data_IF_557169791101
#
_entry.id   IF_557169791101
#
_cell.length_a   1.000
_cell.length_b   1.000
_cell.length_c   1.000
_cell.angle_alpha   90.00
_cell.angle_beta   90.00
_cell.angle_gamma   90.00
#
_symmetry.space_group_name_H-M   'P 1'
#
loop_
_entity.id
_entity.type
_entity.pdbx_description
1 polymer ?
#
# COMPACT_ATOMS: atom_id res chain seq x y z
N UNK A 1 -68.73 -7.12 63.15
CA UNK A 1 -67.84 -7.99 61.57
C UNK A 1 -67.24 -7.48 61.04
N UNK A 2 -65.62 -7.52 61.29
CA UNK A 2 -64.34 -6.41 60.89
C UNK A 2 -64.73 -6.89 59.31
N UNK A 3 -64.59 -5.97 58.30
CA UNK A 3 -64.04 -6.63 57.09
C UNK A 3 -62.61 -6.52 56.75
N UNK A 4 -61.95 -7.79 55.77
CA UNK A 4 -60.61 -7.82 55.91
C UNK A 4 -60.04 -7.62 54.73
N UNK A 5 -60.92 -7.42 53.69
CA UNK A 5 -60.29 -6.96 51.73
C UNK A 5 -59.49 -6.29 51.76
N UNK A 6 -58.77 -5.03 52.75
CA UNK A 6 -57.10 -4.41 51.73
C UNK A 6 -56.52 -4.84 51.49
N UNK A 7 -56.15 -5.53 52.28
CA UNK A 7 -54.45 -6.20 52.58
C UNK A 7 -54.42 -7.23 51.36
N UNK A 8 -54.83 -7.72 50.57
CA UNK A 8 -54.54 -8.85 49.63
C UNK A 8 -54.23 -8.21 48.31
N UNK A 9 -54.79 -7.01 48.24
CA UNK A 9 -54.17 -6.62 46.52
C UNK A 9 -53.20 -5.74 46.61
N UNK A 10 -52.37 -5.19 47.84
CA UNK A 10 -51.18 -4.72 48.06
C UNK A 10 -50.08 -5.70 47.81
N UNK A 11 -50.26 -6.83 47.98
CA UNK A 11 -48.99 -7.85 47.98
C UNK A 11 -48.91 -8.29 45.98
N UNK A 12 -50.32 -8.49 45.47
CA UNK A 12 -50.20 -8.92 44.10
C UNK A 12 -49.45 -7.68 43.10
N UNK A 13 -49.44 -6.34 43.55
CA UNK A 13 -48.57 -5.40 42.26
C UNK A 13 -47.41 -5.16 42.79
N UNK A 14 -46.70 -5.73 44.09
CA UNK A 14 -45.14 -5.65 43.48
C UNK A 14 -44.76 -7.05 43.22
N UNK A 15 -45.13 -8.32 42.79
CA UNK A 15 -44.84 -9.36 42.47
C UNK A 15 -44.74 -9.16 40.60
N UNK A 16 -45.38 -8.27 40.11
CA UNK A 16 -45.76 -8.01 39.10
C UNK A 16 -44.25 -6.99 38.43
N UNK A 17 -44.64 -5.83 39.70
CA UNK A 17 -43.24 -4.90 39.38
C UNK A 17 -41.93 -6.04 39.56
N UNK A 18 -42.11 -6.86 40.45
CA UNK A 18 -40.51 -7.92 40.43
C UNK A 18 -40.17 -7.93 39.04
N UNK A 19 -41.32 -9.02 39.02
CA UNK A 19 -41.48 -10.07 37.38
C UNK A 19 -41.01 -9.05 36.14
N UNK A 20 -41.64 -7.71 35.93
CA UNK A 20 -41.02 -6.92 35.19
C UNK A 20 -39.79 -7.11 34.89
N UNK A 21 -39.75 -6.17 35.90
CA UNK A 21 -37.75 -5.39 35.81
C UNK A 21 -36.71 -6.65 35.73
N UNK A 22 -37.29 -8.06 36.47
CA UNK A 22 -36.09 -9.24 35.88
C UNK A 22 -36.41 -9.18 34.41
N UNK A 23 -37.17 -9.59 33.95
CA UNK A 23 -37.29 -9.92 32.73
C UNK A 23 -36.74 -9.02 31.61
N UNK A 24 -36.60 -7.38 32.26
CA UNK A 24 -36.10 -6.32 31.40
C UNK A 24 -34.27 -6.60 31.00
N UNK A 25 -34.29 -6.67 32.31
CA UNK A 25 -32.36 -7.12 32.74
C UNK A 25 -32.10 -8.54 32.34
N UNK A 26 -32.72 -9.20 32.02
CA UNK A 26 -32.40 -10.24 31.64
C UNK A 26 -32.50 -10.31 29.98
N UNK A 27 -33.21 -9.24 29.42
CA UNK A 27 -32.90 -9.20 28.26
C UNK A 27 -32.13 -8.46 27.78
N UNK A 28 -31.88 -7.42 28.44
CA UNK A 28 -30.64 -6.38 28.64
C UNK A 28 -29.18 -7.31 28.48
N UNK A 29 -29.67 -8.52 29.16
CA UNK A 29 -27.93 -9.16 29.23
C UNK A 29 -27.98 -9.97 28.31
N UNK A 30 -28.61 -10.75 27.66
CA UNK A 30 -28.98 -11.64 26.65
C UNK A 30 -28.56 -11.03 25.71
N UNK A 31 -28.63 -9.77 24.91
CA UNK A 31 -28.97 -9.38 23.51
C UNK A 31 -27.23 -8.50 23.35
N UNK A 32 -26.54 -8.87 24.18
CA UNK A 32 -24.53 -8.52 24.29
C UNK A 32 -23.74 -10.11 23.37
N UNK A 33 -24.44 -10.88 22.96
CA UNK A 33 -24.04 -11.75 22.28
C UNK A 33 -23.52 -11.10 21.36
N UNK A 34 -22.29 -10.34 21.45
CA UNK A 34 -21.18 -9.78 20.07
C UNK A 34 -20.97 -10.85 19.32
N UNK A 35 -21.36 -10.87 18.16
CA UNK A 35 -21.05 -11.14 16.79
C UNK A 35 -19.30 -11.32 16.68
N UNK A 36 -18.83 -12.31 17.28
CA UNK A 36 -17.53 -11.97 16.99
C UNK A 36 -17.37 -12.51 15.89
N UNK A 37 -17.19 -11.10 15.02
CA UNK A 37 -17.14 -11.29 13.04
C UNK A 37 -15.94 -12.21 12.97
N UNK A 38 -16.29 -13.69 12.50
CA UNK A 38 -15.04 -14.24 12.28
C UNK A 38 -13.78 -13.32 11.77
N UNK A 39 -13.03 -14.12 12.61
CA UNK A 39 -11.22 -13.33 12.30
C UNK A 39 -11.03 -13.36 11.03
N UNK A 40 -10.50 -12.43 10.24
CA UNK A 40 -10.02 -11.96 9.19
C UNK A 40 -9.26 -13.09 8.68
N UNK A 41 -9.26 -13.62 7.57
CA UNK A 41 -8.08 -14.85 7.03
C UNK A 41 -6.96 -13.81 7.19
N UNK A 42 -5.81 -14.83 7.07
CA UNK A 42 -4.45 -14.34 7.16
C UNK A 42 -3.97 -13.69 6.10
N UNK A 43 -3.38 -13.20 6.23
CA UNK A 43 -2.62 -11.79 5.08
C UNK A 43 -1.82 -12.83 4.26
N UNK A 44 -2.41 -12.93 3.08
CA UNK A 44 -1.22 -14.12 2.34
C UNK A 44 -0.04 -13.33 1.46
N UNK A 45 0.95 -13.84 0.76
CA UNK A 45 2.16 -13.13 0.91
C UNK A 45 2.32 -11.93 -0.49
N UNK A 46 1.11 -11.95 -0.95
CA UNK A 46 1.04 -11.20 -2.13
C UNK A 46 0.57 -9.70 -1.38
N UNK A 47 -0.03 -9.99 -0.60
CA UNK A 47 -0.60 -8.79 0.32
C UNK A 47 0.07 -8.61 1.23
N UNK A 48 0.58 -9.25 1.79
CA UNK A 48 1.89 -8.77 2.84
C UNK A 48 3.28 -8.20 1.66
N UNK A 49 3.17 -8.95 1.11
CA UNK A 49 4.47 -7.67 -0.77
C UNK A 49 3.64 -6.63 -0.54
N UNK A 50 2.68 -6.30 -0.71
CA UNK A 50 2.04 -4.97 -1.38
C UNK A 50 1.55 -4.17 0.19
N UNK A 51 1.71 -4.55 1.22
CA UNK A 51 1.47 -3.51 2.61
C UNK A 51 3.15 -3.60 2.61
N UNK A 52 4.27 -3.99 2.56
CA UNK A 52 5.62 -3.83 2.68
C UNK A 52 6.21 -2.76 1.43
N UNK A 53 5.47 -2.45 0.15
CA UNK A 53 5.58 -1.93 -0.61
C UNK A 53 4.84 -0.51 -0.24
N UNK A 54 3.59 -0.46 0.38
CA UNK A 54 3.28 0.74 0.73
C UNK A 54 3.80 1.45 1.98
N UNK A 55 4.15 0.58 2.75
CA UNK A 55 4.95 0.81 4.08
C UNK A 55 6.29 1.46 3.26
N UNK A 56 7.20 0.94 2.56
CA UNK A 56 8.25 1.70 1.72
C UNK A 56 8.17 2.78 1.11
N UNK A 57 6.92 3.10 0.35
CA UNK A 57 7.03 4.71 -0.35
C UNK A 57 5.92 5.25 0.80
N UNK A 58 6.50 5.00 2.03
CA UNK A 58 6.28 5.98 3.18
C UNK A 58 6.99 6.56 3.88
N UNK A 59 8.55 6.33 3.75
CA UNK A 59 10.10 6.33 4.53
C UNK A 59 9.88 7.74 5.26
N UNK A 60 8.74 8.45 5.79
CA UNK A 60 8.65 9.55 6.92
C UNK A 60 9.23 9.02 8.64
N UNK A 61 9.80 8.41 8.86
CA UNK A 61 10.80 7.69 10.03
C UNK A 61 9.15 7.89 11.27
N UNK A 62 7.89 8.08 10.64
CA UNK A 62 6.89 8.11 11.74
C UNK A 62 6.47 6.45 11.99
N UNK A 63 5.34 6.54 12.50
CA UNK A 63 4.33 5.35 12.56
C UNK A 63 3.27 5.30 11.65
N UNK A 64 2.80 4.72 10.54
CA UNK A 64 1.79 4.78 10.06
C UNK A 64 1.24 3.38 9.98
N UNK A 65 -0.21 3.20 9.55
CA UNK A 65 -0.86 2.59 9.41
C UNK A 65 -1.55 2.54 7.84
N UNK A 66 -1.86 0.84 7.61
CA UNK A 66 -1.98 1.09 6.23
C UNK A 66 -3.61 -0.11 5.77
N UNK A 67 -4.39 0.71 5.39
CA UNK A 67 -5.47 -0.23 4.85
C UNK A 67 -5.47 -0.89 3.68
N UNK A 68 -5.58 -2.58 3.46
CA UNK A 68 -6.07 -3.25 2.56
C UNK A 68 -7.32 -4.40 2.52
N UNK A 69 -7.30 -4.46 1.16
CA UNK A 69 -8.25 -5.10 1.06
C UNK A 69 -7.85 -6.70 0.95
N UNK A 70 -8.38 -7.44 1.43
CA UNK A 70 -7.97 -9.03 0.97
C UNK A 70 -8.28 -9.55 0.01
N UNK A 71 -9.09 -8.69 -0.99
CA UNK A 71 -9.35 -9.46 -2.21
C UNK A 71 -7.97 -9.70 -3.23
N UNK A 72 -7.82 -10.18 -4.00
CA UNK A 72 -6.53 -10.39 -4.75
C UNK A 72 -6.31 -8.95 -5.42
N UNK A 73 -7.84 -9.13 -6.30
CA UNK A 73 -7.80 -7.58 -7.52
C UNK A 73 -7.60 -6.46 -6.60
N UNK A 74 -7.87 -6.08 -5.07
CA UNK A 74 -8.08 -4.74 -4.17
C UNK A 74 -7.04 -4.60 -3.96
N UNK A 75 -6.60 -3.23 -4.04
CA UNK A 75 -5.17 -3.34 -3.64
C UNK A 75 -5.10 -2.60 -2.27
N UNK A 76 -4.23 -1.93 -1.65
CA UNK A 76 -4.09 -0.69 -0.47
C UNK A 76 -4.49 0.40 -0.73
N UNK A 77 -5.74 0.49 -0.04
CA UNK A 77 -6.71 1.90 -0.15
C UNK A 77 -6.16 2.70 0.67
N UNK A 78 -4.82 3.21 1.12
CA UNK A 78 -4.03 4.21 1.80
C UNK A 78 -3.23 3.76 2.87
N UNK A 79 -2.23 4.81 3.16
CA UNK A 79 -1.46 4.57 3.80
C UNK A 79 -1.55 6.04 4.91
N UNK A 80 -1.55 5.64 6.47
CA UNK A 80 -2.06 6.58 7.15
C UNK A 80 -1.37 6.81 8.76
N UNK A 81 -1.43 8.69 8.78
CA UNK A 81 -0.30 8.27 10.32
C UNK A 81 -1.02 8.25 11.57
N UNK A 82 -2.46 8.30 11.82
CA UNK A 82 -3.21 7.26 12.35
C UNK A 82 -4.34 6.42 12.39
N UNK A 83 -4.42 5.56 13.59
CA UNK A 83 -5.21 4.41 13.47
C UNK A 83 -6.55 4.92 13.17
N UNK A 84 -7.29 6.05 13.49
CA UNK A 84 -8.37 6.40 13.73
C UNK A 84 -9.14 6.70 12.42
N UNK A 85 -8.46 7.24 11.54
CA UNK A 85 -8.04 7.70 9.88
C UNK A 85 -8.39 6.33 8.92
N UNK A 86 -7.09 5.28 9.85
CA UNK A 86 -7.43 4.02 9.02
C UNK A 86 -8.45 3.39 9.03
N UNK A 87 -9.23 2.84 10.49
CA UNK A 87 -10.32 2.57 10.86
C UNK A 87 -11.59 3.37 10.25
N UNK A 88 -11.64 4.57 9.60
CA UNK A 88 -12.79 4.95 9.23
C UNK A 88 -12.78 4.93 7.38
N UNK A 89 -11.56 4.82 6.88
CA UNK A 89 -11.45 4.32 5.75
C UNK A 89 -12.23 3.08 5.39
N UNK A 90 -11.26 2.49 6.15
CA UNK A 90 -11.50 0.50 5.80
C UNK A 90 -13.23 0.60 6.20
N UNK A 91 -13.82 1.21 7.18
CA UNK A 91 -15.50 0.95 7.41
C UNK A 91 -16.46 1.51 5.89
N UNK A 92 -15.38 2.27 5.65
CA UNK A 92 -16.07 3.53 4.06
C UNK A 92 -15.82 2.37 3.05
N UNK A 93 -14.85 1.71 2.72
CA UNK A 93 -14.32 1.50 1.62
C UNK A 93 -15.41 0.46 0.75
N UNK A 94 -16.39 -0.10 1.64
CA UNK A 94 -17.31 -0.74 0.62
C UNK A 94 -17.20 -2.54 0.16
N UNK A 95 -15.79 -2.68 0.71
CA UNK A 95 -14.82 -3.71 0.58
C UNK A 95 -14.69 -4.73 1.92
N UNK A 96 -14.25 -5.71 1.70
CA UNK A 96 -13.41 -6.36 3.03
C UNK A 96 -12.14 -5.86 2.94
N UNK A 97 -11.79 -4.98 3.79
CA UNK A 97 -10.78 -4.25 4.29
C UNK A 97 -10.46 -4.62 5.48
N UNK A 98 -9.02 -4.37 5.98
CA UNK A 98 -8.47 -4.41 6.96
C UNK A 98 -7.11 -3.72 7.57
N UNK A 99 -6.86 -2.91 8.72
CA UNK A 99 -6.41 -1.95 9.02
C UNK A 99 -4.93 -2.91 9.22
N UNK A 100 -3.70 -2.32 8.84
CA UNK A 100 -2.18 -3.45 9.43
C UNK A 100 -1.74 -2.08 10.02
N UNK A 101 -0.89 -2.78 10.87
CA UNK A 101 0.50 -1.82 11.32
C UNK A 101 -0.06 -1.45 13.15
N UNK A 102 0.87 -0.84 13.65
CA UNK A 102 1.86 0.36 13.11
C UNK A 102 2.99 -0.45 12.41
N UNK A 103 3.44 0.31 11.62
CA UNK A 103 4.62 0.04 10.56
C UNK A 103 5.16 1.41 10.83
N UNK A 104 7.46 1.03 11.10
CA UNK A 104 7.39 2.20 11.37
C UNK A 104 8.61 1.53 9.88
N UNK A 105 8.86 2.78 9.22
CA UNK A 105 9.59 2.91 7.93
C UNK A 105 11.16 3.69 8.70
N UNK A 106 12.06 3.72 8.03
CA UNK A 106 13.39 4.22 7.97
C UNK A 106 13.10 5.93 7.76
N UNK A 107 13.17 6.94 8.55
CA UNK A 107 13.29 8.41 7.44
C UNK A 107 14.22 8.13 6.30
N UNK A 108 13.54 8.95 5.35
CA UNK A 108 14.20 9.18 4.16
C UNK A 108 15.33 10.41 4.31
N UNK A 109 16.49 10.11 5.67
CA UNK A 109 17.60 10.64 5.83
C UNK A 109 17.96 10.32 4.69
N UNK A 110 18.29 11.76 3.35
CA UNK A 110 18.62 12.05 2.07
C UNK A 110 20.53 11.22 1.94
N UNK A 111 20.97 11.19 3.10
CA UNK A 111 21.82 10.16 2.84
C UNK A 111 22.11 8.86 2.13
N UNK A 112 21.39 9.02 1.59
CA UNK A 112 21.18 7.53 -0.01
C UNK A 112 22.59 7.71 -0.10
N UNK A 113 23.47 6.69 0.19
CA UNK A 113 24.72 6.06 -0.34
C UNK A 113 24.29 5.65 -1.80
N UNK A 114 24.49 6.41 -3.01
CA UNK A 114 24.35 6.60 -4.59
C UNK A 114 25.25 5.47 -4.59
N UNK A 115 24.99 4.19 -4.43
CA UNK A 115 25.73 3.10 -4.63
C UNK A 115 26.12 2.49 -6.29
N UNK A 116 26.72 3.81 -6.25
CA UNK A 116 27.03 2.73 -8.21
C UNK A 116 27.68 1.18 -8.68
N UNK A 117 27.10 0.22 -9.43
CA UNK A 117 27.44 -0.43 -10.05
C UNK A 117 28.21 -0.10 -10.99
N UNK A 118 29.90 0.11 -10.92
CA UNK A 118 30.18 -0.23 -11.95
C UNK A 118 30.34 -1.71 -12.43
N UNK A 119 30.15 -1.67 -13.79
CA UNK A 119 30.55 -3.05 -14.51
C UNK A 119 31.30 -2.72 -15.43
N UNK A 120 32.40 -3.54 -15.45
CA UNK A 120 33.66 -3.66 -16.54
C UNK A 120 33.72 -4.71 -17.26
N UNK A 121 32.52 -5.60 -17.57
CA UNK A 121 32.36 -6.62 -18.15
C UNK A 121 33.20 -8.30 -17.84
N UNK A 122 33.67 -7.81 -16.61
CA UNK A 122 34.28 -9.06 -15.84
C UNK A 122 33.95 -9.08 -14.61
N UNK A 123 33.44 -7.81 -13.98
CA UNK A 123 33.10 -7.56 -12.39
C UNK A 123 31.90 -6.83 -12.58
N UNK A 124 30.83 -7.08 -11.61
CA UNK A 124 30.12 -5.83 -10.88
C UNK A 124 30.74 -5.69 -9.66
N UNK A 125 30.78 -4.63 -9.37
CA UNK A 125 30.84 -4.21 -8.34
C UNK A 125 30.47 -2.64 -7.51
N UNK A 126 29.68 -2.83 -6.31
CA UNK A 126 29.00 -1.89 -5.59
C UNK A 126 30.00 -1.11 -5.54
N UNK A 127 30.44 0.29 -6.01
CA UNK A 127 31.25 1.40 -5.23
C UNK A 127 30.89 2.52 -4.60
N UNK A 128 31.10 3.00 -3.58
CA UNK A 128 30.51 4.04 -2.63
C UNK A 128 31.19 5.10 -3.68
N UNK A 129 30.83 5.58 -4.40
CA UNK A 129 30.84 7.14 -4.50
C UNK A 129 31.30 8.18 -3.93
N UNK A 130 32.18 9.10 -3.71
CA UNK A 130 32.05 10.35 -2.73
C UNK A 130 30.22 10.80 -2.95
N UNK A 131 30.17 10.47 -1.91
CA UNK A 131 28.43 10.94 -1.82
C UNK A 131 28.19 12.65 -2.07
N UNK A 132 27.81 12.88 -3.42
CA UNK A 132 27.26 13.85 -3.75
C UNK A 132 26.10 14.04 -2.59
N UNK A 133 26.23 15.24 -1.90
CA UNK A 133 25.33 15.50 -1.07
C UNK A 133 24.19 15.50 -1.76
N UNK A 134 22.74 14.82 -0.70
CA UNK A 134 21.48 14.48 -1.39
C UNK A 134 20.73 15.60 -2.04
N UNK A 135 20.71 15.80 -3.36
CA UNK A 135 19.49 17.27 -3.82
C UNK A 135 18.21 16.57 -3.44
N UNK A 136 17.44 17.63 -3.26
CA UNK A 136 16.31 17.87 -3.36
C UNK A 136 15.67 18.03 -4.51
N UNK A 137 14.83 16.56 -5.10
CA UNK A 137 14.11 17.10 -6.30
C UNK A 137 14.04 18.02 -6.77
N UNK A 138 13.16 18.91 -5.90
CA UNK A 138 12.45 20.53 -6.48
C UNK A 138 13.67 21.26 -6.53
N UNK A 139 14.82 20.75 -6.50
CA UNK A 139 16.03 22.13 -6.83
C UNK A 139 16.85 21.33 -8.05
N UNK A 140 16.53 20.41 -8.98
CA UNK A 140 16.68 19.44 -9.80
C UNK A 140 16.31 20.45 -11.05
N UNK A 141 17.24 21.43 -11.64
CA UNK A 141 16.54 22.12 -12.81
C UNK A 141 16.89 21.41 -14.42
N UNK A 142 17.36 20.10 -13.95
CA UNK A 142 17.64 19.43 -15.61
C UNK A 142 18.62 18.27 -15.06
N UNK A 143 17.97 17.53 -16.20
CA UNK A 143 18.44 16.13 -16.04
C UNK A 143 18.90 15.66 -17.16
N UNK A 144 20.04 14.53 -17.47
CA UNK A 144 20.36 14.10 -18.85
C UNK A 144 20.82 12.85 -18.59
N UNK A 145 20.40 11.80 -19.92
CA UNK A 145 21.20 10.61 -19.78
C UNK A 145 22.44 10.85 -20.28
N UNK A 146 23.47 10.41 -20.33
CA UNK A 146 24.94 10.28 -21.35
C UNK A 146 25.26 9.22 -22.04
N UNK A 147 24.92 8.93 -22.80
CA UNK A 147 25.48 7.52 -23.18
C UNK A 147 26.82 7.30 -23.95
N UNK A 148 27.53 7.03 -23.61
CA UNK A 148 29.39 7.20 -24.32
C UNK A 148 29.54 5.65 -24.88
N UNK A 149 29.53 5.73 -26.44
CA UNK A 149 29.36 4.56 -26.87
C UNK A 149 31.42 4.30 -26.91
N UNK A 150 31.82 2.91 -27.14
CA UNK A 150 32.94 2.50 -27.14
C UNK A 150 33.37 2.89 -28.69
N UNK A 151 32.81 3.43 -29.51
CA UNK A 151 33.54 4.14 -31.03
C UNK A 151 34.47 5.56 -30.68
N UNK A 152 33.93 6.03 -29.44
CA UNK A 152 34.18 7.58 -29.05
C UNK A 152 32.95 8.54 -29.22
N UNK A 153 31.80 7.80 -29.85
CA UNK A 153 30.34 8.71 -29.82
C UNK A 153 29.64 9.23 -28.55
N UNK A 154 29.31 10.06 -28.61
CA UNK A 154 28.45 10.89 -27.47
C UNK A 154 27.29 11.14 -27.72
N UNK A 155 26.28 11.12 -27.15
CA UNK A 155 24.74 11.07 -27.36
C UNK A 155 24.24 12.13 -25.63
N UNK A 156 23.92 13.08 -25.80
CA UNK A 156 23.09 13.51 -24.64
C UNK A 156 21.44 13.85 -24.83
N UNK A 157 20.61 13.01 -23.50
CA UNK A 157 19.68 12.97 -24.07
C UNK A 157 19.03 13.61 -22.75
N UNK A 158 17.92 14.63 -23.11
CA UNK A 158 17.43 15.15 -21.81
C UNK A 158 16.21 14.28 -21.40
N UNK A 159 16.37 14.56 -20.46
CA UNK A 159 15.18 13.31 -19.20
C UNK A 159 14.40 15.02 -18.43
N UNK A 160 13.26 14.34 -18.54
CA UNK A 160 12.06 14.74 -17.88
C UNK A 160 12.50 15.14 -16.42
N UNK A 161 12.75 16.00 -15.71
CA UNK A 161 12.38 16.00 -14.06
C UNK A 161 11.71 15.42 -13.35
N UNK A 162 10.65 14.78 -14.07
CA UNK A 162 10.10 14.61 -13.25
C UNK A 162 9.76 12.38 -13.71
N UNK A 163 11.13 12.19 -14.28
CA UNK A 163 11.33 10.60 -14.66
C UNK A 163 12.14 10.20 -13.56
N UNK A 164 11.04 8.90 -12.86
CA UNK A 164 11.50 8.23 -11.87
C UNK A 164 12.34 6.93 -11.77
N UNK A 165 12.71 6.68 -13.29
CA UNK A 165 13.12 5.52 -13.78
C UNK A 165 13.70 5.94 -15.15
N UNK A 166 15.11 4.81 -16.13
CA UNK A 166 15.10 5.01 -17.11
C UNK A 166 15.57 3.35 -17.09
N UNK A 167 14.95 2.98 -18.67
CA UNK A 167 15.01 1.53 -18.86
C UNK A 167 15.53 1.53 -20.22
N UNK A 168 16.85 1.54 -20.30
CA UNK A 168 17.40 0.80 -21.67
C UNK A 168 17.50 -0.07 -22.56
N UNK A 169 16.91 -1.22 -22.07
CA UNK A 169 16.15 -2.06 -23.30
C UNK A 169 15.11 -2.76 -23.27
N UNK A 170 15.12 -3.74 -23.93
CA UNK A 170 13.22 -4.74 -23.71
C UNK A 170 13.65 -5.95 -21.90
N UNK A 171 14.68 -6.18 -22.03
CA UNK A 171 15.31 -6.68 -21.20
C UNK A 171 14.45 -6.43 -19.57
N UNK A 172 15.27 -5.01 -19.62
CA UNK A 172 14.49 -4.34 -18.46
C UNK A 172 13.20 -4.11 -18.39
N UNK A 173 12.51 -3.33 -19.42
CA UNK A 173 11.40 -3.80 -19.30
C UNK A 173 10.40 -4.91 -19.32
N UNK A 174 10.63 -6.22 -19.69
CA UNK A 174 10.07 -7.19 -19.75
C UNK A 174 10.18 -7.88 -17.75
N UNK A 175 11.49 -7.41 -17.35
CA UNK A 175 11.57 -7.93 -16.01
C UNK A 175 11.02 -6.80 -14.39
N UNK A 176 10.91 -5.11 -15.23
CA UNK A 176 10.92 -4.35 -14.26
C UNK A 176 9.16 -3.45 -14.73
N UNK A 177 9.19 -3.79 -15.63
CA UNK A 177 7.76 -2.58 -16.25
C UNK A 177 6.66 -3.47 -16.69
N UNK A 178 7.01 -4.71 -17.40
CA UNK A 178 5.42 -5.27 -17.96
C UNK A 178 4.92 -6.11 -16.33
N UNK A 179 5.90 -6.64 -15.35
CA UNK A 179 5.04 -7.38 -14.37
C UNK A 179 4.30 -6.11 -13.36
N UNK A 180 4.84 -5.35 -13.35
CA UNK A 180 3.82 -4.11 -12.34
C UNK A 180 2.49 -3.87 -13.31
N UNK A 181 2.68 -3.50 -14.84
CA UNK A 181 1.64 -2.80 -15.51
C UNK A 181 0.51 -4.20 -16.15
N UNK A 182 1.13 -5.47 -15.26
CA UNK A 182 -0.12 -6.86 -15.57
C UNK A 182 -0.67 -6.55 -14.77
N UNK A 183 -0.16 -5.99 -13.27
CA UNK A 183 -0.87 -6.04 -12.41
C UNK A 183 -1.67 -4.71 -12.04
N UNK A 184 -1.56 -3.84 -12.56
CA UNK A 184 -2.63 -2.31 -12.43
C UNK A 184 -3.45 -2.53 -13.65
N UNK A 185 -3.22 -2.88 -14.96
CA UNK A 185 -4.01 -2.66 -15.84
C UNK A 185 -4.23 -4.33 -16.60
N UNK A 186 -3.85 -5.30 -16.06
CA UNK A 186 -3.96 -6.70 -16.43
C UNK A 186 -3.20 -6.96 -17.84
N UNK A 187 -3.25 -7.74 -18.05
CA UNK A 187 -2.01 -8.96 -18.88
C UNK A 187 -2.33 -8.72 -20.12
N UNK A 188 -3.72 -8.33 -20.91
CA UNK A 188 -3.58 -7.71 -22.40
C UNK A 188 -3.52 -6.31 -22.41
N UNK A 189 -3.64 -5.65 -21.62
CA UNK A 189 -3.12 -4.38 -22.31
C UNK A 189 -1.82 -3.95 -21.65
N UNK A 190 -0.56 -4.73 -20.79
CA UNK A 190 0.44 -4.53 -19.96
C UNK A 190 0.82 -5.05 -21.63
N UNK A 191 0.10 -6.16 -22.17
CA UNK A 191 1.04 -6.82 -23.23
C UNK A 191 1.17 -5.97 -24.74
N UNK A 192 -0.19 -5.22 -24.88
CA UNK A 192 0.09 -3.89 -26.02
C UNK A 192 1.14 -3.12 -25.44
N UNK A 193 1.22 -2.83 -24.10
CA UNK A 193 2.26 -1.62 -23.63
C UNK A 193 3.57 -2.44 -24.38
N UNK A 194 3.99 -3.69 -23.88
CA UNK A 194 5.16 -4.19 -24.09
C UNK A 194 5.41 -4.17 -25.59
N UNK A 195 4.31 -4.23 -26.63
CA UNK A 195 4.52 -4.35 -28.36
C UNK A 195 4.79 -3.33 -28.63
N UNK A 196 4.30 -2.33 -28.36
CA UNK A 196 4.48 -0.62 -28.35
C UNK A 196 5.97 -0.48 -28.15
N UNK A 197 6.08 -0.58 -26.83
CA UNK A 197 8.00 -0.47 -26.68
C UNK A 197 8.79 -1.38 -27.61
N UNK A 198 8.44 -2.20 -27.61
CA UNK A 198 9.26 -3.82 -28.71
C UNK A 198 9.37 -2.81 -30.20
N UNK A 199 8.19 -2.10 -30.82
CA UNK A 199 8.25 -1.73 -31.79
C UNK A 199 8.88 -0.19 -31.93
N UNK A 200 8.76 0.92 -31.08
CA UNK A 200 9.57 1.97 -31.17
C UNK A 200 10.96 1.70 -30.82
N UNK A 201 11.67 0.45 -30.09
CA UNK A 201 12.70 -0.11 -29.92
C UNK A 201 13.94 -0.24 -31.33
N UNK A 202 12.94 -1.16 -31.93
CA UNK A 202 12.73 -1.59 -33.23
C UNK A 202 13.14 -0.13 -33.92
N UNK A 203 12.25 0.70 -34.73
CA UNK A 203 11.94 1.82 -34.96
C UNK A 203 13.66 2.78 -34.89
N UNK A 204 13.86 3.17 -33.31
CA UNK A 204 15.15 3.52 -33.10
C UNK A 204 16.50 3.23 -33.40
N UNK A 205 16.44 1.87 -33.38
CA UNK A 205 17.64 0.96 -33.77
C UNK A 205 17.97 1.13 -35.42
N UNK A 206 17.15 1.14 -36.13
CA UNK A 206 17.55 1.77 -37.58
C UNK A 206 18.21 2.52 -37.79
N UNK A 207 19.79 2.51 -38.01
CA UNK A 207 20.93 3.61 -38.75
C UNK A 207 19.72 4.71 -39.36
N UNK A 208 20.29 5.80 -38.99
CA UNK A 208 19.45 6.83 -39.87
C UNK A 208 20.55 6.63 -41.26
N UNK A 209 20.17 6.91 -42.55
CA UNK A 209 20.86 6.97 -43.46
C UNK A 209 22.11 8.09 -43.82
#
# INVERSE_FOLDING_TARGET
MPSFAPQLRRAASRAVVVATILLVVVFACTARGASQGAAPPPAGPVMLKRIAEAVDGNRTGDLVYVVASFEPTSPVLGVFPDVATARAVADKSGVKAAVFGPYQTDLDNTDAVISACVHDRFSSRMQPERCTPPVNRRDIVQMELVLQRSGGGRDTIPLSPDADAIFLGMAAIDKFVVPYYVRTIGLRDAGQLRDDFEQRFRAGARPQP
#
